data_IF_303927460482
#
_entry.id   IF_303927460482
#
_cell.length_a   1.000
_cell.length_b   1.000
_cell.length_c   1.000
_cell.angle_alpha   90.00
_cell.angle_beta   90.00
_cell.angle_gamma   90.00
#
_symmetry.space_group_name_H-M   'P 1'
#
loop_
_entity.id
_entity.type
_entity.pdbx_description
1 polymer ?
#
# COMPACT_ATOMS: atom_id res chain seq x y z
N UNK A 1 6.20 45.24 -72.49
CA UNK A 1 5.43 46.13 -71.52
C UNK A 1 4.75 44.83 -69.90
N UNK A 2 5.75 44.23 -69.35
CA UNK A 2 5.19 43.19 -68.15
C UNK A 2 5.33 43.87 -67.12
N UNK A 3 3.93 44.24 -65.89
CA UNK A 3 4.43 45.04 -65.04
C UNK A 3 4.66 43.66 -63.94
N UNK A 4 6.00 43.08 -62.65
CA UNK A 4 5.59 42.66 -62.20
C UNK A 4 4.70 42.85 -60.97
N UNK A 5 4.10 41.30 -60.16
CA UNK A 5 3.29 41.54 -59.64
C UNK A 5 4.05 41.46 -58.06
N UNK A 6 3.91 41.93 -57.04
CA UNK A 6 4.73 41.85 -55.92
C UNK A 6 3.46 41.43 -54.93
N UNK A 7 3.82 40.01 -54.57
CA UNK A 7 2.87 39.47 -53.44
C UNK A 7 2.95 40.06 -51.88
N UNK A 8 2.49 40.03 -50.99
CA UNK A 8 2.48 40.77 -49.87
C UNK A 8 2.87 39.15 -48.67
N UNK A 9 4.43 39.35 -48.27
CA UNK A 9 4.27 38.07 -47.53
C UNK A 9 3.44 38.39 -45.72
N UNK A 10 2.35 38.11 -45.37
CA UNK A 10 2.15 38.07 -44.49
C UNK A 10 3.07 37.51 -43.15
N UNK A 11 3.47 38.06 -42.50
CA UNK A 11 4.32 37.73 -41.15
C UNK A 11 3.23 37.40 -40.26
N UNK A 12 3.56 35.71 -39.94
CA UNK A 12 2.15 35.63 -38.91
C UNK A 12 3.07 35.65 -37.52
N UNK A 13 2.73 36.22 -36.64
CA UNK A 13 3.65 36.54 -35.53
C UNK A 13 2.85 35.79 -34.44
N UNK A 14 3.74 34.75 -34.03
CA UNK A 14 3.26 33.31 -32.73
C UNK A 14 3.66 34.32 -31.69
N UNK A 15 2.57 34.38 -31.26
CA UNK A 15 2.32 34.93 -29.49
C UNK A 15 2.64 33.65 -28.74
N UNK A 16 3.89 33.31 -28.33
CA UNK A 16 4.28 32.64 -27.06
C UNK A 16 3.57 33.19 -25.91
N UNK A 17 2.49 32.88 -25.42
CA UNK A 17 1.56 32.80 -24.14
C UNK A 17 2.53 32.38 -22.98
N UNK A 18 3.31 33.44 -22.44
CA UNK A 18 4.10 32.62 -21.35
C UNK A 18 2.83 32.36 -19.99
N UNK A 19 2.56 30.58 -19.86
CA UNK A 19 2.12 30.40 -19.08
C UNK A 19 2.34 30.62 -17.37
N UNK A 20 2.46 31.66 -17.08
CA UNK A 20 2.88 32.09 -15.49
C UNK A 20 2.52 31.32 -14.61
N UNK A 21 2.47 30.16 -14.39
CA UNK A 21 2.28 29.46 -13.31
C UNK A 21 1.72 30.74 -11.88
N UNK A 22 0.71 30.74 -11.65
CA UNK A 22 0.48 31.32 -10.90
C UNK A 22 0.76 29.82 -9.19
N UNK A 23 1.61 30.35 -8.79
CA UNK A 23 1.65 29.66 -7.36
C UNK A 23 0.66 30.46 -6.70
N UNK A 24 0.02 29.91 -5.74
CA UNK A 24 -1.05 30.04 -4.81
C UNK A 24 -0.72 30.90 -3.93
N UNK A 25 -1.05 32.49 -4.17
CA UNK A 25 -0.69 33.83 -3.32
C UNK A 25 -1.62 33.63 -1.55
N UNK A 26 -0.90 32.94 -1.34
CA UNK A 26 -1.31 32.68 0.30
C UNK A 26 -1.52 34.26 0.96
N UNK A 27 -2.69 34.03 0.97
CA UNK A 27 -3.04 35.83 1.54
C UNK A 27 -3.13 35.31 3.31
N UNK A 28 -1.90 36.30 3.71
CA UNK A 28 -2.04 36.08 5.09
C UNK A 28 -2.81 37.47 5.56
N UNK A 29 -3.55 36.34 6.28
CA UNK A 29 -4.67 36.99 7.47
C UNK A 29 -3.76 38.15 8.74
N UNK A 30 -3.84 39.17 8.97
CA UNK A 30 -3.31 39.64 10.08
C UNK A 30 -4.09 39.02 11.30
N UNK A 31 -3.00 38.78 12.48
CA UNK A 31 -3.39 38.31 13.84
C UNK A 31 -3.38 36.65 13.27
N UNK A 32 -2.98 36.26 12.45
CA UNK A 32 -3.16 34.35 12.55
C UNK A 32 -1.53 33.85 12.16
N UNK A 33 -1.10 32.67 12.80
CA UNK A 33 0.01 32.15 12.57
C UNK A 33 -0.37 30.72 11.72
N UNK A 34 0.08 30.40 10.79
CA UNK A 34 0.16 29.11 10.11
C UNK A 34 1.53 28.35 10.33
N UNK A 35 1.47 26.72 10.88
CA UNK A 35 1.85 25.62 11.15
C UNK A 35 2.18 24.17 10.82
N UNK A 36 3.31 23.94 10.28
CA UNK A 36 2.95 22.52 9.63
C UNK A 36 3.65 21.49 10.68
N UNK A 37 3.07 20.74 11.05
CA UNK A 37 3.88 19.68 12.04
C UNK A 37 3.15 18.39 11.49
N UNK A 38 4.60 17.22 11.69
CA UNK A 38 4.68 15.67 11.76
C UNK A 38 4.81 15.29 12.81
N UNK A 39 3.37 14.42 12.92
CA UNK A 39 2.66 13.34 13.97
C UNK A 39 3.37 11.89 13.65
N UNK A 40 3.27 10.80 14.57
CA UNK A 40 3.73 9.30 14.12
C UNK A 40 3.28 8.88 15.02
N UNK A 41 2.97 7.69 14.68
CA UNK A 41 2.51 6.41 15.57
C UNK A 41 3.11 5.59 15.40
N UNK A 42 3.54 4.14 16.25
CA UNK A 42 4.02 3.27 15.92
C UNK A 42 3.41 1.88 16.72
N UNK A 43 2.83 0.72 16.17
CA UNK A 43 2.13 -0.03 16.49
C UNK A 43 3.29 -1.59 16.11
N UNK A 44 3.12 -2.48 16.87
CA UNK A 44 3.09 -3.81 16.50
C UNK A 44 2.13 -4.23 15.72
N UNK A 45 2.19 -5.00 14.54
CA UNK A 45 1.41 -5.67 13.76
C UNK A 45 0.44 -6.53 14.60
N UNK A 46 -0.77 -6.51 14.69
CA UNK A 46 -2.00 -7.34 15.42
C UNK A 46 -2.26 -8.37 14.47
N UNK A 47 -2.80 -7.93 12.70
CA UNK A 47 -3.20 -8.96 11.66
C UNK A 47 -1.93 -8.93 10.56
N UNK A 48 -2.13 -10.27 10.13
CA UNK A 48 -1.28 -10.50 9.15
C UNK A 48 -2.48 -10.95 7.74
N UNK A 49 -2.15 -10.53 6.59
CA UNK A 49 -2.74 -10.72 5.40
C UNK A 49 -2.07 -11.58 4.61
N UNK A 50 -3.00 -13.25 4.50
CA UNK A 50 -1.50 -13.97 3.64
C UNK A 50 -2.83 -14.00 2.11
N UNK A 51 -1.79 -13.63 1.19
CA UNK A 51 -2.43 -13.24 -0.27
C UNK A 51 -1.89 -14.35 -1.17
N UNK A 52 -3.00 -14.85 -2.18
CA UNK A 52 -2.31 -16.16 -2.97
C UNK A 52 -3.10 -15.91 -3.86
N UNK A 53 -2.84 -16.60 -5.30
CA UNK A 53 -3.56 -16.33 -6.74
C UNK A 53 -3.78 -17.94 -6.46
N UNK A 54 -5.13 -18.35 -7.24
CA UNK A 54 -5.23 -19.54 -7.88
C UNK A 54 -5.42 -19.58 -9.57
N UNK A 55 -4.98 -20.42 -10.23
CA UNK A 55 -4.64 -20.47 -11.41
C UNK A 55 -4.71 -21.77 -12.21
N UNK A 56 -6.17 -21.79 -12.81
CA UNK A 56 -6.70 -23.10 -13.35
C UNK A 56 -6.94 -23.20 -14.74
N UNK A 57 -5.45 -23.53 -15.60
CA UNK A 57 -5.73 -23.60 -17.17
C UNK A 57 -5.89 -25.03 -17.78
N UNK A 58 -7.03 -24.84 -18.63
CA UNK A 58 -7.53 -26.39 -19.14
C UNK A 58 -7.92 -26.23 -20.78
N UNK A 59 -7.97 -26.87 -21.39
CA UNK A 59 -8.50 -26.96 -22.95
C UNK A 59 -9.96 -26.47 -23.34
N UNK A 60 -10.98 -26.74 -22.47
CA UNK A 60 -12.10 -26.18 -22.43
C UNK A 60 -12.17 -25.44 -20.65
N UNK A 61 -13.35 -23.88 -21.53
CA UNK A 61 -13.44 -23.14 -20.48
C UNK A 61 -14.07 -23.77 -18.63
N UNK A 62 -15.15 -24.68 -19.34
CA UNK A 62 -16.06 -25.78 -18.38
C UNK A 62 -15.02 -26.25 -17.32
N UNK A 63 -13.92 -26.90 -17.56
CA UNK A 63 -12.89 -27.37 -17.14
C UNK A 63 -12.19 -26.89 -16.23
N UNK A 64 -11.59 -25.56 -16.40
CA UNK A 64 -11.06 -24.48 -16.25
C UNK A 64 -12.02 -23.85 -14.82
N UNK A 65 -12.68 -23.55 -14.86
CA UNK A 65 -13.95 -23.45 -13.96
C UNK A 65 -14.19 -24.51 -13.09
N UNK A 66 -14.20 -25.61 -13.44
CA UNK A 66 -14.83 -26.46 -12.32
C UNK A 66 -13.38 -26.98 -11.62
N UNK A 67 -12.38 -26.58 -12.19
CA UNK A 67 -10.67 -26.99 -11.61
C UNK A 67 -10.87 -25.73 -10.02
N UNK A 68 -10.84 -24.56 -10.58
CA UNK A 68 -11.21 -23.26 -9.85
C UNK A 68 -11.96 -23.39 -9.08
N UNK A 69 -12.81 -24.07 -8.73
CA UNK A 69 -14.14 -23.92 -8.13
C UNK A 69 -13.84 -25.33 -6.80
N UNK A 70 -13.07 -26.15 -7.23
CA UNK A 70 -12.58 -27.83 -6.41
C UNK A 70 -11.42 -26.76 -5.59
N UNK A 71 -10.56 -26.07 -6.66
CA UNK A 71 -9.22 -25.44 -5.89
C UNK A 71 -9.72 -24.78 -4.52
N UNK A 72 -10.75 -23.48 -4.60
CA UNK A 72 -11.40 -22.78 -3.48
C UNK A 72 -12.01 -23.45 -2.82
N UNK A 73 -12.60 -24.92 -2.81
CA UNK A 73 -13.33 -25.42 -1.91
C UNK A 73 -12.23 -26.15 -0.78
N UNK A 74 -10.77 -26.75 -1.47
CA UNK A 74 -9.77 -27.15 -0.64
C UNK A 74 -9.83 -26.31 0.13
N UNK A 75 -9.58 -25.06 -0.13
CA UNK A 75 -8.93 -24.14 0.27
C UNK A 75 -9.66 -23.66 1.91
N UNK A 76 -10.98 -23.56 1.63
CA UNK A 76 -11.49 -23.47 2.66
C UNK A 76 -11.78 -24.30 3.30
N UNK A 77 -11.61 -25.63 3.04
CA UNK A 77 -11.59 -27.03 3.96
C UNK A 77 -10.07 -26.89 4.59
N UNK A 78 -9.15 -26.68 3.98
CA UNK A 78 -7.87 -26.37 4.62
C UNK A 78 -7.60 -25.25 5.98
N UNK A 79 -8.61 -24.25 5.61
CA UNK A 79 -8.48 -22.85 6.93
C UNK A 79 -9.41 -23.49 7.17
N UNK A 80 -10.06 -24.18 7.62
CA UNK A 80 -11.17 -24.84 8.60
C UNK A 80 -10.30 -25.93 9.21
N UNK A 81 -9.55 -26.75 8.91
CA UNK A 81 -9.05 -27.66 9.47
C UNK A 81 -7.73 -27.27 10.42
N UNK A 82 -7.26 -26.03 9.90
CA UNK A 82 -6.41 -25.10 10.64
C UNK A 82 -7.10 -24.30 11.73
N UNK A 83 -8.50 -24.23 12.27
CA UNK A 83 -8.94 -23.70 12.94
C UNK A 83 -9.08 -22.06 12.33
N UNK A 84 -9.40 -21.71 11.04
CA UNK A 84 -9.43 -20.27 11.00
C UNK A 84 -10.81 -20.60 9.92
N UNK A 85 -12.25 -20.03 10.76
CA UNK A 85 -13.14 -19.58 9.90
C UNK A 85 -12.80 -19.09 8.88
N UNK A 86 -13.55 -20.07 7.71
CA UNK A 86 -13.77 -19.39 5.77
C UNK A 86 -14.14 -18.07 5.73
N UNK A 87 -15.21 -17.71 6.89
CA UNK A 87 -15.61 -15.93 6.53
C UNK A 87 -14.18 -15.08 6.46
N UNK A 88 -13.10 -15.90 7.35
CA UNK A 88 -12.04 -14.63 7.55
C UNK A 88 -11.24 -14.52 5.54
N UNK A 89 -11.46 -15.39 4.90
CA UNK A 89 -10.88 -15.39 3.73
C UNK A 89 -11.62 -14.47 2.68
N UNK A 90 -10.91 -13.50 1.80
CA UNK A 90 -11.92 -12.87 0.54
C UNK A 90 -11.38 -13.22 -0.45
N UNK A 91 -12.46 -13.83 -1.18
CA UNK A 91 -11.87 -14.58 -2.49
C UNK A 91 -12.75 -13.90 -3.55
N UNK A 92 -11.60 -13.34 -4.22
CA UNK A 92 -12.52 -12.46 -5.64
C UNK A 92 -13.16 -12.83 -6.40
N UNK A 93 -13.98 -12.10 -7.65
CA UNK A 93 -14.32 -12.88 -8.45
C UNK A 93 -13.57 -13.54 -9.23
N UNK A 94 -13.88 -14.60 -10.00
CA UNK A 94 -12.99 -15.32 -11.12
C UNK A 94 -12.82 -14.58 -12.47
N UNK A 95 -11.89 -14.59 -12.80
CA UNK A 95 -11.49 -13.94 -13.66
C UNK A 95 -11.17 -15.16 -14.73
N UNK A 96 -11.65 -14.47 -16.07
CA UNK A 96 -11.44 -15.88 -17.56
C UNK A 96 -10.45 -15.13 -18.66
N UNK A 97 -9.46 -15.45 -18.82
CA UNK A 97 -8.42 -15.05 -20.07
C UNK A 97 -8.78 -16.37 -20.99
N UNK A 98 -8.42 -16.38 -22.40
CA UNK A 98 -8.02 -17.14 -23.32
C UNK A 98 -6.79 -17.48 -23.56
N UNK A 99 -6.00 -18.80 -23.75
CA UNK A 99 -4.58 -18.62 -23.70
C UNK A 99 -3.87 -18.80 -24.75
N UNK A 100 -2.99 -18.62 -25.31
CA UNK A 100 -2.63 -18.33 -27.27
C UNK A 100 -1.41 -18.73 -27.13
N UNK A 101 -1.16 -19.80 -28.12
CA UNK A 101 -0.19 -20.68 -28.10
C UNK A 101 0.88 -19.28 -29.20
N UNK A 102 1.86 -18.50 -28.59
CA UNK A 102 2.13 -17.67 -28.95
C UNK A 102 3.73 -18.12 -30.09
N UNK A 103 4.02 -19.24 -29.44
CA UNK A 103 5.48 -19.55 -30.27
C UNK A 103 4.71 -19.97 -31.99
N UNK A 104 3.04 -19.87 -32.05
CA UNK A 104 2.46 -19.90 -33.78
C UNK A 104 2.34 -18.78 -34.25
N UNK A 105 2.42 -19.19 -35.69
CA UNK A 105 2.62 -17.69 -36.24
C UNK A 105 0.76 -17.32 -36.60
N UNK A 106 0.14 -18.02 -35.93
CA UNK A 106 -1.56 -17.67 -36.11
C UNK A 106 -1.94 -17.28 -35.05
N UNK A 107 -1.28 -17.54 -33.92
CA UNK A 107 -1.67 -17.09 -32.38
C UNK A 107 -3.16 -18.33 -31.98
N UNK A 108 -2.86 -19.53 -32.09
CA UNK A 108 -3.73 -20.45 -31.87
C UNK A 108 -4.27 -20.70 -30.13
N UNK A 109 -5.21 -20.56 -30.09
CA UNK A 109 -5.91 -20.58 -29.35
C UNK A 109 -5.86 -22.12 -28.44
N UNK A 110 -5.10 -22.38 -27.28
CA UNK A 110 -5.05 -23.41 -26.48
C UNK A 110 -5.49 -23.94 -25.37
N UNK A 111 -6.38 -22.78 -25.18
CA UNK A 111 -7.17 -23.25 -23.55
C UNK A 111 -7.62 -21.93 -22.82
N UNK A 112 -8.07 -22.35 -21.72
CA UNK A 112 -8.38 -21.11 -21.03
C UNK A 112 -7.99 -21.21 -19.42
N UNK A 113 -7.29 -19.92 -19.08
CA UNK A 113 -7.40 -19.62 -17.89
C UNK A 113 -8.36 -18.98 -16.85
N UNK A 114 -8.67 -19.50 -15.52
CA UNK A 114 -9.41 -19.08 -14.85
C UNK A 114 -8.94 -18.44 -13.85
N UNK A 115 -8.81 -17.28 -12.93
CA UNK A 115 -7.98 -16.80 -12.11
C UNK A 115 -8.53 -16.32 -11.12
N UNK A 116 -8.38 -16.25 -9.77
CA UNK A 116 -9.86 -15.48 -8.43
C UNK A 116 -8.12 -15.32 -7.48
N UNK A 117 -8.16 -13.90 -6.91
CA UNK A 117 -7.06 -13.81 -5.54
C UNK A 117 -7.92 -14.16 -4.45
N UNK A 118 -7.05 -14.85 -3.35
CA UNK A 118 -7.64 -14.97 -2.43
C UNK A 118 -6.50 -14.38 -1.01
N UNK A 119 -7.04 -13.51 -0.11
CA UNK A 119 -6.76 -12.97 1.23
C UNK A 119 -7.30 -13.71 2.22
N UNK A 120 -6.55 -14.08 2.97
CA UNK A 120 -7.22 -14.50 4.23
C UNK A 120 -6.06 -13.39 4.98
N UNK A 121 -7.34 -13.23 6.05
CA UNK A 121 -7.04 -12.17 7.70
C UNK A 121 -6.55 -13.31 8.89
N UNK A 122 -5.20 -13.15 9.44
CA UNK A 122 -4.89 -14.16 10.19
C UNK A 122 -4.51 -13.28 11.74
N UNK A 123 -4.78 -13.48 12.96
CA UNK A 123 -4.97 -12.51 14.21
C UNK A 123 -3.66 -13.57 15.10
N UNK A 124 -3.65 -14.56 14.44
CA UNK A 124 -2.60 -15.29 15.09
C UNK A 124 -1.76 -16.30 14.18
N UNK A 125 -0.16 -15.41 14.21
CA UNK A 125 0.92 -15.45 13.48
C UNK A 125 1.24 -17.00 12.97
N UNK A 126 1.08 -17.51 14.43
CA UNK A 126 1.79 -19.08 14.35
C UNK A 126 1.28 -19.90 13.35
N UNK A 127 0.05 -19.56 12.79
CA UNK A 127 -0.98 -20.15 11.94
C UNK A 127 0.04 -19.80 10.36
N UNK A 128 0.51 -19.16 10.23
CA UNK A 128 0.53 -18.79 9.10
C UNK A 128 1.75 -19.70 7.87
N UNK A 129 2.78 -19.97 8.99
CA UNK A 129 3.66 -21.16 8.49
C UNK A 129 2.74 -22.40 8.38
N UNK A 130 1.90 -22.73 8.28
CA UNK A 130 1.14 -24.15 7.88
C UNK A 130 0.06 -23.90 7.03
N UNK A 131 -0.33 -22.33 6.81
CA UNK A 131 -1.44 -22.16 5.87
C UNK A 131 -0.36 -22.33 4.79
N UNK A 132 0.65 -21.49 4.89
CA UNK A 132 1.55 -20.92 3.39
C UNK A 132 1.85 -22.08 2.64
N UNK A 133 2.64 -23.23 3.59
CA UNK A 133 3.06 -24.79 3.25
C UNK A 133 1.78 -25.37 2.49
N UNK A 134 0.37 -25.64 3.23
CA UNK A 134 -0.33 -26.35 2.33
C UNK A 134 -1.10 -25.43 1.50
N UNK A 135 -0.96 -24.17 1.36
CA UNK A 135 -1.34 -23.68 0.06
C UNK A 135 -0.24 -23.89 -1.18
N UNK A 136 1.15 -23.63 -0.91
CA UNK A 136 1.93 -23.56 -1.69
C UNK A 136 2.26 -25.40 -2.58
N UNK A 137 2.01 -26.23 -1.60
CA UNK A 137 2.07 -27.65 -2.16
C UNK A 137 0.48 -27.68 -3.22
N UNK A 138 -0.59 -26.66 -3.15
CA UNK A 138 -1.42 -26.83 -4.28
C UNK A 138 -0.85 -26.45 -6.06
N UNK A 139 -1.37 -27.73 -6.51
CA UNK A 139 -0.61 -27.04 -7.54
C UNK A 139 -1.56 -26.20 -8.71
N UNK A 140 -2.45 -25.66 -8.37
CA UNK A 140 -3.07 -24.31 -8.59
C UNK A 140 -2.91 -22.84 -8.36
N UNK A 141 -2.12 -23.15 -6.86
CA UNK A 141 -1.49 -22.00 -6.11
C UNK A 141 -0.38 -21.28 -6.96
N UNK A 142 -0.28 -20.05 -7.29
CA UNK A 142 0.50 -19.11 -7.57
C UNK A 142 0.50 -17.66 -6.63
N UNK A 143 1.87 -17.10 -6.40
CA UNK A 143 2.46 -16.52 -6.11
C UNK A 143 1.79 -15.90 -5.01
N UNK A 144 2.39 -15.84 -3.51
CA UNK A 144 2.11 -15.77 -2.60
C UNK A 144 2.58 -14.92 -1.89
N UNK A 145 1.84 -13.89 -1.34
CA UNK A 145 2.80 -13.05 -0.05
C UNK A 145 2.22 -12.88 0.94
N UNK A 146 2.90 -12.37 2.17
CA UNK A 146 1.99 -12.01 3.28
C UNK A 146 2.61 -10.43 3.90
N UNK A 147 1.18 -10.03 4.20
CA UNK A 147 1.55 -8.55 4.62
C UNK A 147 0.98 -8.34 5.64
N UNK A 148 1.60 -7.67 6.69
CA UNK A 148 1.73 -7.09 7.97
C UNK A 148 0.44 -5.94 8.41
N UNK A 149 -0.53 -5.75 8.78
CA UNK A 149 -0.59 -4.62 9.30
C UNK A 149 -1.70 -4.69 10.44
N UNK A 150 -2.47 -3.62 10.96
CA UNK A 150 -3.07 -3.50 11.91
C UNK A 150 -4.39 -3.41 12.01
N UNK A 151 -5.51 -4.47 12.22
CA UNK A 151 -6.89 -4.44 12.32
C UNK A 151 -7.82 -3.40 12.42
N UNK A 152 -7.16 -2.13 13.10
CA UNK A 152 -7.56 -0.82 13.20
C UNK A 152 -7.14 0.05 12.71
N UNK A 153 -6.80 -0.02 11.57
CA UNK A 153 -5.68 0.87 10.90
C UNK A 153 -6.10 2.52 11.10
N UNK A 154 -7.78 3.11 10.96
CA UNK A 154 -8.09 4.32 11.48
C UNK A 154 -7.74 4.85 12.96
N UNK A 155 -8.03 3.82 14.01
CA UNK A 155 -6.85 4.28 15.19
C UNK A 155 -5.98 4.80 15.00
N UNK A 156 -5.16 3.72 14.77
CA UNK A 156 -3.63 4.40 14.41
C UNK A 156 -3.37 5.76 13.46
N UNK A 157 -4.21 5.82 12.63
CA UNK A 157 -3.80 7.18 11.89
C UNK A 157 -4.61 8.27 12.38
N UNK A 158 -6.11 8.09 13.41
CA UNK A 158 -6.22 9.40 14.09
C UNK A 158 -5.49 9.39 15.26
N UNK A 159 -4.38 8.63 15.72
CA UNK A 159 -3.35 8.45 16.98
C UNK A 159 -2.22 9.38 16.39
N UNK A 160 -2.32 9.49 15.16
CA UNK A 160 -0.75 10.28 14.42
C UNK A 160 -1.09 11.53 13.99
N UNK A 161 -2.36 11.90 13.85
CA UNK A 161 -2.99 12.88 13.90
C UNK A 161 -2.91 13.70 14.86
N UNK A 162 -3.35 13.33 16.23
CA UNK A 162 -3.21 13.63 17.34
C UNK A 162 -1.45 14.26 17.99
N UNK A 163 -1.00 13.40 17.39
CA UNK A 163 0.38 13.28 17.43
C UNK A 163 1.10 15.00 16.71
N UNK A 164 0.74 14.92 15.20
CA UNK A 164 1.03 16.07 14.46
C UNK A 164 0.00 17.47 15.39
N UNK A 165 -0.95 17.47 15.32
CA UNK A 165 -1.58 18.37 15.96
C UNK A 165 -1.26 18.98 17.27
N UNK A 166 -1.18 18.13 18.31
CA UNK A 166 -0.21 18.78 19.49
C UNK A 166 1.41 19.30 19.43
N UNK A 167 2.16 18.66 18.10
CA UNK A 167 3.24 19.46 17.90
C UNK A 167 2.76 20.76 17.33
N UNK A 168 2.20 20.85 16.14
CA UNK A 168 1.80 22.02 15.38
C UNK A 168 1.38 23.25 16.45
N UNK A 169 0.15 22.72 17.48
CA UNK A 169 -0.08 23.92 18.39
C UNK A 169 1.27 24.34 19.54
N UNK A 170 1.53 23.17 20.08
CA UNK A 170 2.78 23.27 20.73
C UNK A 170 4.02 24.56 19.96
N UNK A 171 4.09 24.28 19.04
CA UNK A 171 4.87 24.84 17.87
C UNK A 171 4.16 26.71 17.70
N UNK A 172 3.16 26.10 17.47
CA UNK A 172 2.36 27.87 17.36
C UNK A 172 2.66 28.38 19.01
N UNK A 173 2.35 28.10 20.09
CA UNK A 173 2.23 28.50 21.28
C UNK A 173 3.42 29.30 21.46
N UNK A 174 4.66 28.72 21.27
CA UNK A 174 6.01 29.16 21.48
C UNK A 174 6.26 30.30 20.66
N UNK A 175 5.75 30.40 19.47
CA UNK A 175 6.17 31.88 18.60
C UNK A 175 5.11 32.38 18.97
N UNK A 176 4.17 32.53 18.96
CA UNK A 176 3.35 33.57 19.63
C UNK A 176 3.37 34.25 20.83
N UNK A 177 4.17 33.37 21.82
CA UNK A 177 4.59 33.86 23.16
C UNK A 177 5.66 34.81 23.28
N UNK A 178 6.70 34.31 22.11
CA UNK A 178 7.62 35.22 21.96
C UNK A 178 7.48 36.39 21.17
N UNK A 179 6.92 36.30 20.55
CA UNK A 179 5.62 37.51 20.18
C UNK A 179 5.41 38.76 21.41
N UNK A 180 4.89 38.27 22.27
CA UNK A 180 4.25 38.82 23.31
C UNK A 180 3.03 38.71 23.18
N UNK A 181 2.16 37.55 22.23
CA UNK A 181 1.04 37.31 22.00
C UNK A 181 0.59 36.05 22.84
N UNK A 182 -0.67 35.97 22.54
CA UNK A 182 -1.56 34.65 22.65
C UNK A 182 -2.04 33.79 21.98
N UNK A 183 -2.04 32.70 22.17
CA UNK A 183 -3.05 31.96 20.88
C UNK A 183 -3.94 31.73 21.17
N UNK A 184 -4.66 31.76 19.78
CA UNK A 184 -6.34 31.80 19.94
C UNK A 184 -6.81 30.39 19.18
N UNK A 185 -7.85 30.50 18.91
CA UNK A 185 -8.56 29.20 18.13
C UNK A 185 -8.01 28.54 17.04
N UNK A 186 -8.00 27.55 16.72
CA UNK A 186 -8.27 26.62 15.59
C UNK A 186 -8.83 27.33 14.39
N UNK A 187 -8.45 28.34 13.34
CA UNK A 187 -9.34 28.87 12.13
C UNK A 187 -9.30 27.94 10.99
N UNK A 188 -7.93 26.90 10.41
CA UNK A 188 -8.22 26.35 9.11
C UNK A 188 -7.27 25.15 9.66
N UNK A 189 -7.75 23.74 9.49
CA UNK A 189 -6.45 22.51 9.37
C UNK A 189 -6.87 21.96 7.57
N UNK A 190 -5.78 21.36 7.45
CA UNK A 190 -5.51 20.34 6.31
C UNK A 190 -4.52 19.02 7.00
N UNK A 191 -4.87 17.82 7.16
CA UNK A 191 -4.43 16.89 7.45
C UNK A 191 -4.21 15.64 6.05
N UNK A 192 -2.79 15.21 6.18
CA UNK A 192 -2.39 14.32 5.36
C UNK A 192 -2.21 12.99 6.02
N UNK A 193 -2.74 11.75 5.86
CA UNK A 193 -1.85 10.95 6.57
C UNK A 193 -1.33 9.61 5.65
N UNK A 194 -0.09 8.87 5.87
CA UNK A 194 0.62 8.05 5.32
C UNK A 194 0.73 7.04 6.00
N UNK A 195 0.80 5.77 4.94
CA UNK A 195 1.23 4.34 6.31
C UNK A 195 2.28 4.03 5.38
N UNK A 196 3.49 3.50 6.57
CA UNK A 196 4.66 3.14 5.87
C UNK A 196 4.49 1.62 6.66
N UNK A 197 4.50 0.39 5.64
CA UNK A 197 5.18 -0.54 6.62
C UNK A 197 5.85 -1.00 5.74
N UNK A 198 6.90 -1.10 6.82
CA UNK A 198 8.18 -1.36 6.35
C UNK A 198 8.33 -2.92 6.65
N UNK A 199 8.97 -3.28 4.91
CA UNK A 199 9.22 -5.05 4.81
C UNK A 199 10.27 -5.32 5.99
N UNK A 200 9.79 -6.52 6.34
CA UNK A 200 10.65 -6.92 6.83
C UNK A 200 12.22 -7.26 6.53
N UNK A 201 12.75 -6.42 7.40
CA UNK A 201 14.60 -6.76 6.84
C UNK A 201 14.70 -8.00 8.23
N UNK A 202 15.36 -9.00 7.07
CA UNK A 202 15.98 -10.62 7.64
C UNK A 202 17.35 -9.27 8.61
N UNK A 203 17.34 -9.67 9.92
CA UNK A 203 18.31 -8.99 10.89
C UNK A 203 19.43 -10.06 10.82
N UNK A 204 20.30 -9.95 10.07
CA UNK A 204 21.58 -11.31 10.35
C UNK A 204 21.89 -10.68 11.58
N UNK A 205 21.54 -11.30 12.49
CA UNK A 205 22.43 -11.53 13.75
C UNK A 205 23.68 -12.12 13.14
N UNK A 206 24.79 -11.57 13.16
CA UNK A 206 25.86 -11.79 13.04
C UNK A 206 26.29 -12.96 14.58
N UNK A 207 25.87 -13.90 14.32
CA UNK A 207 26.14 -14.89 15.49
C UNK A 207 27.89 -15.21 15.40
N UNK A 208 28.62 -14.64 15.70
CA UNK A 208 29.71 -14.96 15.80
C UNK A 208 30.34 -16.56 15.49
N UNK A 209 30.69 -17.10 14.62
CA UNK A 209 31.04 -17.86 14.09
C UNK A 209 31.89 -18.82 14.98
N UNK A 210 31.96 -19.49 16.22
CA UNK A 210 32.65 -19.99 16.68
C UNK A 210 32.39 -21.18 16.37
N UNK A 211 33.69 -22.19 15.48
CA UNK A 211 33.67 -22.89 15.35
C UNK A 211 34.17 -24.38 16.07
N UNK A 212 33.18 -24.66 16.64
CA UNK A 212 33.46 -25.91 17.10
C UNK A 212 32.45 -26.97 16.80
N UNK A 213 33.12 -27.99 16.18
CA UNK A 213 32.07 -29.22 15.91
C UNK A 213 30.77 -29.44 15.36
N UNK A 214 30.07 -29.65 14.91
CA UNK A 214 28.78 -30.46 13.92
C UNK A 214 27.61 -30.83 14.47
N UNK A 215 26.89 -29.29 14.15
CA UNK A 215 25.33 -29.81 13.81
C UNK A 215 24.80 -28.34 13.55
N UNK A 216 24.52 -28.14 12.16
CA UNK A 216 24.05 -27.00 11.96
C UNK A 216 23.11 -27.04 12.11
N UNK A 217 21.93 -26.56 12.87
CA UNK A 217 20.65 -26.74 13.29
C UNK A 217 20.56 -25.05 12.24
N UNK A 218 19.78 -25.52 11.50
CA UNK A 218 19.43 -24.26 10.33
C UNK A 218 18.34 -23.47 11.21
N UNK A 219 18.86 -21.91 10.71
CA UNK A 219 18.71 -20.88 12.02
C UNK A 219 17.11 -20.87 11.39
N UNK A 220 16.33 -20.86 12.40
CA UNK A 220 15.16 -21.01 12.48
C UNK A 220 14.74 -19.42 12.19
N UNK A 221 14.19 -18.91 10.95
CA UNK A 221 13.63 -17.96 10.80
C UNK A 221 12.56 -17.70 11.63
N UNK A 222 12.99 -16.67 12.77
CA UNK A 222 11.75 -15.97 13.21
C UNK A 222 11.41 -14.49 12.71
N UNK A 223 10.40 -14.85 11.68
CA UNK A 223 9.88 -13.59 11.10
C UNK A 223 9.28 -12.26 12.21
N UNK A 224 10.16 -12.18 12.74
CA UNK A 224 9.97 -10.67 13.81
C UNK A 224 9.10 -9.47 12.96
N UNK A 225 7.57 -9.71 12.76
CA UNK A 225 7.29 -8.34 12.68
C UNK A 225 7.64 -7.22 12.17
N UNK A 226 8.33 -6.47 11.88
CA UNK A 226 8.78 -5.32 11.85
C UNK A 226 7.15 -4.06 12.56
N UNK A 227 7.74 -3.10 13.40
CA UNK A 227 6.19 -2.16 13.56
C UNK A 227 6.13 -1.35 12.38
N UNK A 228 4.98 -1.68 12.79
CA UNK A 228 3.95 -0.32 11.21
C UNK A 228 3.69 0.95 12.12
N UNK A 229 4.76 2.07 10.95
CA UNK A 229 5.14 3.13 11.46
C UNK A 229 3.65 4.27 10.74
N UNK A 230 2.84 4.56 11.33
CA UNK A 230 1.75 6.09 10.93
C UNK A 230 2.46 7.21 10.98
N UNK A 231 2.34 7.85 9.90
CA UNK A 231 2.58 9.16 9.61
C UNK A 231 1.75 10.06 9.42
N UNK A 232 1.15 11.47 9.95
CA UNK A 232 0.38 12.05 9.79
C UNK A 232 1.13 13.89 9.08
N UNK A 233 0.61 14.15 8.58
CA UNK A 233 1.64 15.59 8.37
C UNK A 233 0.08 16.72 8.50
N UNK A 234 0.25 17.70 9.23
CA UNK A 234 -1.01 18.84 9.61
C UNK A 234 -0.40 20.17 9.28
N UNK A 235 -0.84 20.57 8.52
CA UNK A 235 -0.92 22.19 8.20
C UNK A 235 -1.87 23.03 9.33
N UNK A 236 -1.58 23.92 9.83
CA UNK A 236 -2.81 24.34 10.82
C UNK A 236 -2.93 25.98 10.87
N UNK A 237 -4.04 26.76 11.03
CA UNK A 237 -3.96 28.25 11.11
C UNK A 237 -4.52 28.14 12.11
N UNK A 238 -3.87 29.08 13.17
CA UNK A 238 -4.42 29.59 14.24
C UNK A 238 -4.44 31.02 14.50
N UNK A 239 -5.69 31.67 14.83
CA UNK A 239 -5.67 32.72 15.50
C UNK A 239 -4.82 33.78 15.91
N UNK A 240 -4.15 34.71 16.62
CA UNK A 240 -3.44 35.17 17.63
C UNK A 240 -4.13 37.03 18.23
N UNK A 241 -3.93 36.67 20.05
CA UNK A 241 -4.43 37.71 20.44
C UNK A 241 -3.64 38.18 21.23
#
# INVERSE_FOLDING_TARGET
MRQPRILPVLSLFLLAGIASSQEPQRTIQPDTIYVGADGKYEADPDTALVQFNIGAQENALKDAYARAQRATEQIRQTLKANGIDPKEAQISSFQVAPVYDWKSPKQRLIGYRVSSSITVKLRDFSKIGPIAESFGNMDVTENQSINYTLENIDVAKAKAVEDAFRKAKASADVVVKAAGRQLAQLLYSSVDTNEMVSPPRPMMTMAKVQAVNGNVQAPTEEFSAQKITITAHINALFGMK
#
